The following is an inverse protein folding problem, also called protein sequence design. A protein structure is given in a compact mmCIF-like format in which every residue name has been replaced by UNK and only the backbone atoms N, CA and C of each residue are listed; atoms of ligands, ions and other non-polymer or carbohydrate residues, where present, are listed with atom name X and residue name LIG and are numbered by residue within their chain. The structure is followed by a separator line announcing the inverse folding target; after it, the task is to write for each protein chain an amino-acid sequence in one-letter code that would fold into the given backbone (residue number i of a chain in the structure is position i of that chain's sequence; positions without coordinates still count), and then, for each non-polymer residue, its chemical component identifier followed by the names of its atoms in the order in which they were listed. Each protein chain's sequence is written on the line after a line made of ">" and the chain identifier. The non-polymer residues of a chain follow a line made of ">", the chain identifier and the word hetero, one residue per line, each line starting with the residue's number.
data_IF_695721705868
#
_entry.id   IF_695721705868
#
_cell.length_a   1.000
_cell.length_b   1.000
_cell.length_c   1.000
_cell.angle_alpha   90.00
_cell.angle_beta   90.00
_cell.angle_gamma   90.00
#
_symmetry.space_group_name_H-M   'P 1'
#
loop_
_entity.id
_entity.type
_entity.pdbx_description
1 polymer ?
#
# COMPACT_ATOMS: atom_id res chain seq x y z
N UNK A 1 12.51 -16.44 15.91
CA UNK A 1 11.56 -15.86 15.39
C UNK A 1 12.25 -16.71 13.74
N UNK A 2 11.58 -17.71 12.98
CA UNK A 2 12.08 -18.20 11.05
C UNK A 2 12.54 -16.75 9.77
N UNK A 3 13.86 -17.32 9.71
CA UNK A 3 14.20 -15.91 8.59
C UNK A 3 13.18 -16.36 7.58
N UNK A 4 12.13 -15.51 7.23
CA UNK A 4 11.46 -16.09 5.34
C UNK A 4 11.82 -14.36 4.86
N UNK A 5 12.49 -15.68 3.54
CA UNK A 5 12.48 -14.90 2.26
C UNK A 5 11.73 -15.58 1.41
N UNK A 6 10.63 -15.43 0.37
CA UNK A 6 10.01 -15.74 -0.77
C UNK A 6 9.79 -15.00 -1.15
N UNK A 7 9.90 -15.99 -3.04
CA UNK A 7 9.18 -15.37 -4.01
C UNK A 7 8.93 -15.92 -5.38
N UNK A 8 7.66 -15.86 -5.92
CA UNK A 8 7.34 -16.74 -7.18
C UNK A 8 7.12 -15.55 -8.16
N UNK A 9 7.02 -16.52 -9.65
CA UNK A 9 6.51 -15.56 -10.22
C UNK A 9 5.05 -16.02 -11.07
N UNK A 10 3.92 -15.30 -11.73
CA UNK A 10 2.71 -15.50 -11.69
C UNK A 10 2.05 -14.84 -12.43
N UNK A 11 1.39 -14.88 -13.52
CA UNK A 11 1.14 -13.93 -14.59
C UNK A 11 -0.68 -13.17 -14.29
N UNK A 12 -1.15 -14.57 -13.91
CA UNK A 12 -2.67 -14.18 -13.14
C UNK A 12 -2.88 -14.98 -12.24
N UNK A 13 -4.05 -14.22 -11.17
CA UNK A 13 -4.21 -14.49 -10.23
C UNK A 13 -5.56 -14.62 -10.00
N UNK A 14 -6.28 -15.67 -9.37
CA UNK A 14 -7.80 -15.57 -9.35
C UNK A 14 -8.21 -14.69 -8.48
N UNK A 15 -9.37 -13.82 -8.10
CA UNK A 15 -9.40 -13.00 -6.57
C UNK A 15 -9.66 -13.82 -5.58
N UNK A 16 -10.05 -15.17 -5.14
CA UNK A 16 -9.42 -15.80 -3.76
C UNK A 16 -8.88 -15.83 -4.07
N UNK A 17 -7.23 -15.90 -4.81
CA UNK A 17 -6.12 -16.62 -4.24
C UNK A 17 -5.69 -14.91 -4.05
N UNK A 18 -5.74 -14.47 -4.79
CA UNK A 18 -5.49 -12.52 -4.47
C UNK A 18 -5.62 -12.50 -2.87
N UNK A 19 -6.76 -12.99 -2.34
CA UNK A 19 -7.07 -12.61 -0.58
C UNK A 19 -6.41 -13.60 -0.19
N UNK A 20 -5.74 -14.65 -0.73
CA UNK A 20 -5.24 -16.17 0.42
C UNK A 20 -3.83 -15.20 0.54
N UNK A 21 -3.38 -14.87 -0.76
CA UNK A 21 -2.07 -14.28 -0.22
C UNK A 21 -1.42 -13.02 0.35
N UNK A 22 -2.58 -12.13 0.28
CA UNK A 22 -2.80 -10.82 0.86
C UNK A 22 -2.66 -11.46 2.71
N UNK A 23 -3.37 -12.42 3.11
CA UNK A 23 -4.14 -12.53 4.11
C UNK A 23 -2.57 -13.14 4.82
N UNK A 24 -1.78 -13.99 3.58
CA UNK A 24 -0.44 -14.50 4.54
C UNK A 24 0.75 -13.99 4.06
N UNK A 25 0.41 -12.38 3.99
CA UNK A 25 1.31 -11.33 3.89
C UNK A 25 2.35 -11.29 2.56
N UNK A 26 1.75 -11.82 1.52
CA UNK A 26 2.42 -11.38 0.31
C UNK A 26 2.22 -10.10 -0.17
N UNK A 27 2.71 -9.68 -0.86
CA UNK A 27 2.52 -8.19 -2.19
C UNK A 27 3.33 -8.91 -3.28
N UNK A 28 3.20 -8.31 -4.24
CA UNK A 28 3.70 -8.05 -5.68
C UNK A 28 3.81 -6.55 -6.55
N UNK A 29 5.05 -6.71 -7.16
CA UNK A 29 5.19 -5.90 -8.08
C UNK A 29 5.33 -6.37 -9.40
N UNK A 30 3.80 -6.07 -9.97
CA UNK A 30 3.55 -7.08 -11.74
C UNK A 30 2.95 -8.79 -11.30
N UNK A 31 3.74 -9.14 -11.86
CA UNK A 31 3.89 -10.20 -12.13
C UNK A 31 4.95 -11.21 -10.77
N UNK A 32 5.66 -10.08 -10.18
CA UNK A 32 6.80 -10.94 -8.89
C UNK A 32 6.03 -10.72 -7.65
N UNK A 33 5.83 -12.12 -7.07
CA UNK A 33 5.35 -11.98 -5.70
C UNK A 33 6.21 -12.05 -5.02
N UNK A 34 6.17 -11.67 -3.92
CA UNK A 34 7.05 -11.73 -2.80
C UNK A 34 6.87 -11.46 -1.31
N UNK A 35 7.37 -12.34 -0.27
CA UNK A 35 7.25 -11.68 1.54
C UNK A 35 8.22 -12.17 2.03
N UNK A 36 8.38 -11.23 2.82
CA UNK A 36 9.98 -11.62 4.02
C UNK A 36 10.04 -10.73 5.58
N UNK A 37 10.39 -11.64 6.43
CA UNK A 37 9.88 -11.08 7.42
C UNK A 37 11.02 -9.84 7.71
N UNK A 38 11.89 -9.49 7.25
CA UNK A 38 13.45 -8.63 7.51
C UNK A 38 13.65 -8.22 6.17
N UNK A 39 13.89 -6.82 7.08
CA UNK A 39 14.61 -5.83 5.21
C UNK A 39 15.51 -4.67 5.96
N UNK A 40 15.88 -4.43 5.63
CA UNK A 40 17.34 -3.11 5.63
C UNK A 40 16.45 -1.74 5.48
N UNK A 41 16.40 -1.21 6.20
CA UNK A 41 16.06 0.24 6.29
C UNK A 41 16.64 1.39 6.67
N UNK A 42 17.46 2.34 6.50
CA UNK A 42 18.10 3.16 7.28
C UNK A 42 19.56 2.89 7.62
N UNK A 43 20.01 1.56 7.01
CA UNK A 43 20.93 0.86 6.99
C UNK A 43 21.05 0.21 8.86
N UNK A 44 19.81 0.01 9.50
CA UNK A 44 19.14 -1.06 9.89
C UNK A 44 18.27 -2.38 9.91
N UNK A 45 18.69 -3.26 10.33
CA UNK A 45 17.77 -4.34 9.56
C UNK A 45 16.38 -4.20 10.90
N UNK A 46 15.42 -4.22 10.17
CA UNK A 46 13.84 -4.43 10.91
C UNK A 46 12.81 -4.91 10.70
N UNK A 47 11.71 -5.78 11.39
CA UNK A 47 10.83 -6.61 10.67
C UNK A 47 9.90 -5.60 10.60
N UNK A 48 9.24 -6.55 9.66
CA UNK A 48 8.58 -6.39 8.12
C UNK A 48 6.93 -6.45 8.98
N UNK A 49 6.04 -5.09 8.98
CA UNK A 49 5.08 -5.35 9.18
C UNK A 49 3.79 -5.64 8.32
N UNK A 50 3.61 -6.64 7.81
CA UNK A 50 2.03 -6.49 6.95
C UNK A 50 0.69 -6.57 7.31
N UNK A 51 0.34 -4.81 6.96
CA UNK A 51 -0.95 -4.30 7.34
C UNK A 51 -1.89 -4.65 7.02
N UNK A 52 -3.11 -4.50 7.59
CA UNK A 52 -4.63 -4.45 6.94
C UNK A 52 -5.22 -3.22 7.93
N UNK A 53 -6.43 -3.05 7.11
CA UNK A 53 -7.80 -2.33 7.76
C UNK A 53 -9.20 -3.22 7.72
N UNK A 54 -9.44 -3.26 9.09
CA UNK A 54 -10.70 -4.11 8.88
C UNK A 54 -11.89 -2.93 8.75
N UNK A 55 -12.63 -3.21 7.55
CA UNK A 55 -13.64 -1.96 6.88
C UNK A 55 -14.71 -2.09 7.69
N UNK A 56 -15.02 -3.28 8.56
CA UNK A 56 -15.86 -2.90 9.09
C UNK A 56 -16.11 -2.21 10.55
N UNK A 57 -14.77 -2.54 10.99
CA UNK A 57 -15.05 -1.59 12.32
C UNK A 57 -14.25 0.03 12.22
N UNK A 58 -13.78 0.20 10.79
CA UNK A 58 -12.93 1.22 10.42
C UNK A 58 -13.94 2.49 10.32
N UNK A 59 -13.41 3.46 11.25
CA UNK A 59 -13.49 4.76 11.21
C UNK A 59 -13.02 5.90 11.01
N UNK A 60 -13.06 6.95 10.36
CA UNK A 60 -12.29 8.26 10.01
C UNK A 60 -11.81 8.42 11.99
N UNK A 61 -10.62 9.10 11.56
CA UNK A 61 -9.76 9.95 12.88
C UNK A 61 -10.61 11.61 13.09
N UNK A 62 -10.10 12.07 13.55
CA UNK A 62 -10.57 13.21 13.12
C UNK A 62 -9.24 14.08 12.47
N UNK A 63 -8.14 13.71 12.43
CA UNK A 63 -6.64 14.21 11.20
C UNK A 63 -7.56 14.06 10.03
N UNK A 64 -7.73 12.46 10.03
CA UNK A 64 -8.30 12.18 8.22
C UNK A 64 -9.79 12.78 8.15
N UNK A 65 -10.43 13.00 8.73
CA UNK A 65 -11.75 13.90 8.06
C UNK A 65 -11.14 15.28 8.08
N UNK A 66 -9.89 15.98 8.50
CA UNK A 66 -9.64 17.25 8.68
C UNK A 66 -8.93 17.13 6.96
N UNK A 67 -7.80 16.14 6.41
CA UNK A 67 -8.24 15.62 4.89
C UNK A 67 -9.01 15.98 4.09
N UNK A 68 -9.79 15.03 4.25
CA UNK A 68 -10.86 15.37 3.99
C UNK A 68 -11.48 16.23 3.44
N UNK A 69 -12.04 17.12 4.74
CA UNK A 69 -12.44 18.67 4.85
C UNK A 69 -11.15 19.54 3.18
N UNK A 70 -9.87 19.51 3.80
CA UNK A 70 -9.16 20.00 3.09
C UNK A 70 -9.13 19.85 1.32
N UNK A 71 -9.65 19.20 1.15
CA UNK A 71 -9.36 18.32 -0.20
C UNK A 71 -10.63 18.29 -0.68
N UNK A 72 -11.76 18.68 -0.64
CA UNK A 72 -13.44 19.28 -0.75
C UNK A 72 -13.33 19.94 -2.16
N UNK A 73 -12.43 20.63 -2.45
CA UNK A 73 -12.29 21.23 -4.42
C UNK A 73 -11.69 20.47 -4.86
N UNK A 74 -11.07 19.23 -4.37
CA UNK A 74 -10.59 17.79 -5.42
C UNK A 74 -12.02 16.86 -6.15
N UNK A 75 -12.07 16.52 -7.48
CA UNK A 75 -12.76 15.24 -7.58
C UNK A 75 -11.78 14.23 -7.31
N UNK A 76 -12.69 13.21 -7.56
CA UNK A 76 -11.84 11.77 -7.44
C UNK A 76 -13.04 10.75 -8.40
N UNK A 77 -12.43 9.87 -9.23
CA UNK A 77 -12.05 9.22 -10.12
C UNK A 77 -11.79 8.07 -10.52
N UNK A 78 -12.64 7.02 -10.34
CA UNK A 78 -12.42 5.82 -9.85
C UNK A 78 -12.51 5.01 -11.27
N UNK A 79 -11.70 3.90 -11.87
CA UNK A 79 -12.21 3.72 -12.92
C UNK A 79 -10.73 2.33 -13.56
N UNK A 80 -11.02 1.54 -14.34
CA UNK A 80 -9.47 0.83 -14.53
C UNK A 80 -8.53 1.31 -14.70
N UNK A 81 -7.13 0.87 -14.84
CA UNK A 81 -6.28 1.13 -14.40
C UNK A 81 -5.25 1.43 -15.81
N UNK A 82 -4.81 2.52 -15.91
CA UNK A 82 -3.92 2.58 -17.48
C UNK A 82 -3.06 4.28 -17.27
N UNK A 83 -1.63 3.26 -17.73
CA UNK A 83 -0.17 4.48 -17.61
C UNK A 83 -0.21 5.16 -18.71
N UNK A 84 -0.82 6.30 -19.00
CA UNK A 84 -0.48 7.62 -19.84
C UNK A 84 0.75 8.30 -19.31
N UNK A 85 1.00 9.06 -20.16
CA UNK A 85 2.21 10.17 -20.33
C UNK A 85 1.88 10.80 -19.02
N UNK A 86 0.74 11.09 -18.66
CA UNK A 86 0.76 11.91 -17.79
C UNK A 86 1.44 11.96 -16.12
N UNK A 87 0.54 10.26 -16.00
CA UNK A 87 1.00 9.39 -14.77
C UNK A 87 2.42 9.14 -15.23
N UNK A 88 3.48 9.05 -16.05
CA UNK A 88 4.68 8.30 -16.36
C UNK A 88 5.37 9.92 -16.04
N UNK A 89 4.85 11.18 -16.41
CA UNK A 89 5.78 12.31 -16.20
C UNK A 89 5.42 12.51 -14.98
N UNK A 90 4.10 11.99 -14.00
CA UNK A 90 3.81 12.30 -12.37
C UNK A 90 4.72 11.74 -11.74
N UNK A 91 5.00 10.58 -12.08
CA UNK A 91 6.53 9.34 -11.43
C UNK A 91 7.59 10.15 -11.44
N UNK A 92 7.95 10.56 -12.67
CA UNK A 92 9.18 10.83 -12.74
C UNK A 92 9.61 12.46 -11.81
N UNK A 93 8.53 12.89 -12.00
CA UNK A 93 8.96 14.07 -10.61
C UNK A 93 8.64 13.40 -9.25
N UNK A 94 7.63 12.75 -8.83
CA UNK A 94 7.64 11.83 -7.48
C UNK A 94 8.43 11.28 -6.94
N UNK A 95 8.78 10.27 -7.95
CA UNK A 95 10.14 9.59 -7.65
C UNK A 95 11.64 10.66 -7.16
N UNK A 96 11.87 11.66 -7.38
CA UNK A 96 12.62 12.74 -6.82
C UNK A 96 12.66 13.20 -5.49
N UNK A 97 11.94 12.34 -4.71
CA UNK A 97 11.93 12.60 -3.54
C UNK A 97 12.95 11.16 -2.55
N UNK A 98 13.09 10.17 -3.72
CA UNK A 98 13.73 9.11 -2.88
C UNK A 98 14.96 9.53 -2.81
N UNK A 99 15.92 8.91 -1.80
CA UNK A 99 17.09 9.00 -1.71
C UNK A 99 17.79 7.86 -2.04
N UNK A 100 17.40 7.04 -1.72
CA UNK A 100 17.80 5.31 -1.92
C UNK A 100 16.84 5.05 -2.99
N UNK A 101 17.23 3.34 -3.42
CA UNK A 101 16.28 2.31 -4.19
C UNK A 101 15.09 3.33 -4.75
N UNK A 102 15.84 4.60 -5.56
CA UNK A 102 14.73 5.33 -6.81
C UNK A 102 14.76 4.24 -8.10
N UNK A 103 13.10 4.25 -7.72
CA UNK A 103 12.79 3.20 -8.69
C UNK A 103 12.84 3.66 -10.25
N UNK A 104 12.62 2.97 -11.48
CA UNK A 104 13.40 3.68 -12.80
C UNK A 104 11.94 3.82 -13.73
N UNK A 105 10.96 2.98 -13.24
CA UNK A 105 9.68 3.06 -13.55
C UNK A 105 8.63 2.99 -12.94
N UNK A 106 7.83 3.43 -13.29
CA UNK A 106 6.57 3.10 -12.54
C UNK A 106 5.71 1.43 -12.56
N UNK A 107 6.68 0.77 -14.15
CA UNK A 107 6.57 -0.75 -14.56
C UNK A 107 7.04 -1.13 -13.26
N UNK A 108 7.97 -1.09 -12.26
CA UNK A 108 8.93 -1.74 -11.46
C UNK A 108 7.97 -1.59 -10.66
N UNK A 109 6.65 -1.30 -10.61
CA UNK A 109 5.47 -1.83 -9.68
C UNK A 109 4.87 -2.13 -10.42
N UNK A 110 4.05 -2.04 -11.23
CA UNK A 110 3.15 -2.35 -12.22
C UNK A 110 3.28 -3.25 -13.49
N UNK A 111 2.59 -4.13 -13.80
CA UNK A 111 2.60 -4.47 -14.85
C UNK A 111 2.39 -3.48 -16.18
N UNK A 112 2.46 -4.06 -17.36
CA UNK A 112 2.63 -3.17 -19.02
C UNK A 112 1.00 -3.85 -18.82
N UNK A 113 -0.03 -4.40 -18.57
CA UNK A 113 -1.12 -4.77 -18.54
C UNK A 113 -1.74 -4.39 -17.41
N UNK A 114 -1.85 -3.21 -16.61
CA UNK A 114 -1.83 -2.93 -15.31
C UNK A 114 -3.18 -3.47 -14.54
N UNK A 115 -4.20 -3.36 -15.73
CA UNK A 115 -5.71 -3.46 -14.91
C UNK A 115 -5.79 -5.04 -14.73
N UNK A 116 -5.10 -5.98 -15.62
CA UNK A 116 -5.95 -7.12 -15.27
C UNK A 116 -4.57 -8.14 -15.36
N UNK A 117 -3.35 -7.49 -14.89
CA UNK A 117 -2.46 -8.11 -14.22
C UNK A 117 -1.75 -7.77 -12.96
N UNK A 118 -1.32 -8.64 -12.00
CA UNK A 118 -1.45 -10.06 -12.17
C UNK A 118 -3.49 -10.50 -11.74
N UNK A 119 -3.90 -9.33 -11.62
CA UNK A 119 -5.43 -9.17 -11.23
C UNK A 119 -5.96 -8.28 -11.47
N UNK A 120 -7.35 -7.69 -11.32
CA UNK A 120 -8.35 -7.25 -11.66
C UNK A 120 -7.36 -5.70 -10.61
N UNK A 121 -7.45 -4.59 -11.58
CA UNK A 121 -6.59 -3.31 -10.71
C UNK A 121 -7.60 -2.34 -11.23
N UNK A 122 -7.69 -1.38 -10.58
CA UNK A 122 -8.43 0.20 -10.46
C UNK A 122 -6.95 1.29 -10.14
N UNK A 123 -7.23 1.87 -10.50
CA UNK A 123 -6.71 3.67 -10.60
C UNK A 123 -8.06 4.45 -9.72
N UNK A 124 -7.20 5.17 -8.78
CA UNK A 124 -8.27 5.93 -7.90
C UNK A 124 -6.99 7.57 -8.26
N UNK A 125 -8.26 8.31 -9.46
CA UNK A 125 -7.53 9.54 -10.07
C UNK A 125 -7.90 10.55 -9.21
N UNK A 126 -7.07 11.29 -8.78
CA UNK A 126 -7.68 12.85 -7.78
C UNK A 126 -7.12 14.25 -8.66
N UNK A 127 -8.13 14.55 -9.05
CA UNK A 127 -7.82 16.27 -9.91
C UNK A 127 -8.38 17.35 -9.36
N UNK A 128 -7.78 18.37 -9.82
CA UNK A 128 -8.11 19.69 -9.31
C UNK A 128 -8.92 20.58 -11.12
N UNK A 129 -9.93 20.97 -11.10
CA UNK A 129 -10.16 21.01 -12.50
C UNK A 129 -9.98 19.91 -13.25
N UNK A 130 -8.79 20.17 -14.65
CA UNK A 130 -8.69 18.69 -14.98
C UNK A 130 -7.00 18.41 -15.10
N UNK A 131 -6.54 19.28 -13.94
CA UNK A 131 -5.07 18.23 -13.35
C UNK A 131 -5.36 17.30 -12.72
N UNK A 132 -4.59 16.16 -13.06
CA UNK A 132 -4.08 15.16 -12.47
C UNK A 132 -2.97 15.52 -10.93
N UNK A 133 -3.72 15.74 -9.97
CA UNK A 133 -2.94 15.36 -8.99
C UNK A 133 -2.38 14.31 -7.87
N UNK A 134 -2.50 13.19 -8.05
CA UNK A 134 -2.09 12.17 -7.43
C UNK A 134 -3.09 10.86 -8.36
N UNK A 135 -2.49 10.04 -8.11
CA UNK A 135 -2.93 8.26 -8.94
C UNK A 135 -2.57 7.25 -7.76
N UNK A 136 -3.06 6.65 -7.57
CA UNK A 136 -3.01 5.17 -6.51
C UNK A 136 -4.07 3.99 -7.27
N UNK A 137 -3.05 3.03 -7.55
CA UNK A 137 -3.53 1.44 -8.06
C UNK A 137 -3.75 0.57 -7.17
N UNK A 138 -5.21 0.04 -7.19
CA UNK A 138 -5.38 -0.69 -6.27
C UNK A 138 -6.18 -2.62 -6.86
N UNK A 139 -5.49 -3.47 -6.50
CA UNK A 139 -5.99 -4.47 -7.11
C UNK A 139 -7.37 -4.98 -6.18
N UNK A 140 -7.68 -5.60 -6.90
CA UNK A 140 -9.46 -5.93 -6.60
C UNK A 140 -9.54 -7.31 -6.25
N UNK A 141 -9.55 -7.99 -5.30
CA UNK A 141 -9.80 -9.47 -4.54
C UNK A 141 -11.48 -10.07 -4.65
N UNK A 142 -11.89 -11.05 -4.05
CA UNK A 142 -12.65 -11.19 -3.92
C UNK A 142 -13.73 -10.64 -2.37
N UNK A 143 -12.94 -10.56 -1.67
CA UNK A 143 -13.19 -10.29 -0.12
C UNK A 143 -12.09 -8.91 0.29
N UNK A 144 -11.46 -8.58 -0.45
CA UNK A 144 -10.66 -7.74 0.15
C UNK A 144 -9.88 -6.64 -1.56
N UNK A 145 -9.23 -5.45 -0.70
CA UNK A 145 -8.56 -5.18 -1.77
C UNK A 145 -7.18 -4.86 -1.28
N UNK A 146 -6.11 -4.69 -2.45
CA UNK A 146 -4.51 -4.02 -1.86
C UNK A 146 -3.85 -3.16 -2.95
N UNK A 147 -3.58 -1.82 -2.08
CA UNK A 147 -2.64 -1.12 -2.74
C UNK A 147 -1.47 -1.51 -2.98
N UNK A 148 -1.22 -1.10 -4.35
CA UNK A 148 0.31 -1.73 -5.25
C UNK A 148 1.37 -0.22 -5.00
N UNK A 149 0.73 0.87 -5.47
CA UNK A 149 1.88 1.83 -5.71
C UNK A 149 0.65 3.29 -5.62
N UNK A 150 1.29 4.34 -5.41
CA UNK A 150 0.53 5.75 -5.15
C UNK A 150 1.73 6.46 -6.12
N UNK A 151 0.95 7.64 -6.89
CA UNK A 151 1.86 8.72 -7.20
C UNK A 151 0.78 10.25 -6.93
N UNK A 152 2.14 11.24 -6.84
CA UNK A 152 1.16 12.65 -6.48
C UNK A 152 2.42 13.72 -6.74
N UNK A 153 1.83 14.77 -7.26
CA UNK A 153 2.49 15.87 -8.08
C UNK A 153 2.94 16.58 -6.20
N UNK A 154 4.34 16.07 -6.08
CA UNK A 154 5.34 17.50 -5.33
C UNK A 154 4.55 18.15 -5.05
N UNK A 155 4.46 18.98 -5.53
CA UNK A 155 3.94 20.66 -5.68
C UNK A 155 2.74 20.86 -4.59
N UNK A 156 2.04 19.85 -4.17
CA UNK A 156 0.74 19.92 -3.96
C UNK A 156 1.06 18.83 -2.36
N UNK A 157 2.20 18.69 -2.12
CA UNK A 157 2.74 18.12 -0.63
C UNK A 157 1.68 18.33 0.78
N UNK A 158 1.46 19.83 0.80
CA UNK A 158 0.66 20.25 1.70
C UNK A 158 -0.86 19.65 1.73
N UNK A 159 -1.21 18.94 1.09
CA UNK A 159 -2.94 18.50 0.54
C UNK A 159 -2.85 16.80 1.27
N UNK A 160 -1.43 16.31 1.11
CA UNK A 160 -1.88 15.05 2.11
C UNK A 160 -2.06 14.14 1.34
N UNK A 161 -1.85 14.23 -0.20
CA UNK A 161 -2.81 13.15 -1.45
C UNK A 161 -2.34 12.01 -1.37
N UNK A 162 -0.73 11.11 -0.53
CA UNK A 162 -0.98 10.21 -0.24
C UNK A 162 -2.02 9.38 1.10
N UNK A 163 -2.24 10.12 1.78
CA UNK A 163 -3.29 9.78 2.57
C UNK A 163 -4.51 10.00 2.09
N UNK A 164 -5.18 10.76 1.08
CA UNK A 164 -6.47 10.84 0.35
C UNK A 164 -6.59 9.77 -0.16
N UNK A 165 -5.57 9.87 -0.78
CA UNK A 165 -5.85 8.12 -2.30
C UNK A 165 -6.19 6.90 -1.16
N UNK A 166 -5.22 6.67 0.11
CA UNK A 166 -5.93 5.70 1.03
C UNK A 166 -7.23 5.89 1.42
N UNK A 167 -8.10 7.05 1.59
CA UNK A 167 -8.98 6.89 2.51
C UNK A 167 -10.41 6.56 1.41
N UNK A 168 -9.54 7.28 0.23
CA UNK A 168 -10.59 6.91 -1.21
C UNK A 168 -10.80 5.96 -1.77
N UNK A 169 -9.21 5.03 -1.10
CA UNK A 169 -9.33 3.64 -1.36
C UNK A 169 -9.94 2.75 -0.69
N UNK A 170 -10.44 3.00 0.92
CA UNK A 170 -10.75 2.28 1.78
C UNK A 170 -12.64 2.71 1.56
N UNK A 171 -12.95 3.92 1.09
CA UNK A 171 -14.22 4.14 0.53
C UNK A 171 -14.59 3.02 -0.59
N UNK A 172 -13.72 3.08 -1.24
CA UNK A 172 -14.39 2.32 -2.35
C UNK A 172 -14.13 0.79 -2.03
N UNK A 173 -13.43 0.30 -1.20
CA UNK A 173 -13.56 -1.66 -1.03
C UNK A 173 -14.55 -1.29 -0.32
N UNK A 174 -14.82 -0.42 0.49
CA UNK A 174 -16.16 -0.63 1.59
C UNK A 174 -17.61 -0.82 0.54
N UNK A 175 -17.76 0.06 -0.33
CA UNK A 175 -18.63 0.18 -1.74
C UNK A 175 -18.35 -1.43 -2.26
N UNK A 176 -17.52 -2.25 -2.64
CA UNK A 176 -17.13 -3.57 -2.83
C UNK A 176 -18.02 -4.78 -2.09
N UNK A 177 -18.02 -3.92 -0.77
CA UNK A 177 -18.33 -5.33 0.14
C UNK A 177 -17.05 -6.04 1.04
N UNK A 178 -16.14 -5.53 0.33
CA UNK A 178 -15.07 -6.19 1.02
C UNK A 178 -14.70 -6.26 2.63
N UNK A 179 -14.69 -6.92 3.18
CA UNK A 179 -13.86 -7.33 4.49
C UNK A 179 -12.62 -6.18 4.74
N UNK A 180 -11.64 -6.66 4.11
CA UNK A 180 -10.07 -5.64 4.31
C UNK A 180 -9.64 -5.38 3.35
N UNK A 181 -9.28 -4.15 3.87
CA UNK A 181 -7.73 -3.58 2.60
C UNK A 181 -6.45 -3.73 3.07
N UNK A 182 -5.79 -3.80 1.96
CA UNK A 182 -4.24 -4.30 2.53
C UNK A 182 -3.38 -2.47 2.17
N UNK A 183 -2.81 -2.06 2.74
CA UNK A 183 -2.30 -0.67 2.45
C UNK A 183 -0.60 -0.86 1.97
N UNK A 184 -0.44 -2.09 2.20
CA UNK A 184 0.93 -2.67 1.71
C UNK A 184 1.70 -2.93 3.07
N UNK A 185 3.20 -3.12 3.37
CA UNK A 185 3.65 -2.89 4.38
C UNK A 185 4.21 -1.95 5.27
N UNK A 186 4.64 -1.82 6.40
CA UNK A 186 5.49 -1.09 7.50
C UNK A 186 6.35 -1.98 7.77
N UNK A 187 7.28 -0.92 8.76
CA UNK A 187 8.38 -1.45 9.88
C UNK A 187 8.60 -1.14 11.06
N UNK A 188 8.71 -2.51 11.62
CA UNK A 188 9.00 -1.77 13.14
C UNK A 188 9.73 -0.75 13.50
N UNK A 189 9.55 -0.23 14.34
CA UNK A 189 10.81 1.48 14.84
C UNK A 189 10.14 2.32 13.50
N UNK A 190 10.63 3.68 13.92
CA UNK A 190 10.31 4.68 13.29
C UNK A 190 10.35 4.70 11.41
N UNK A 191 9.64 5.02 10.69
CA UNK A 191 10.09 5.22 9.36
C UNK A 191 9.36 5.96 8.75
N UNK A 192 9.60 6.12 7.25
CA UNK A 192 8.82 6.82 5.85
C UNK A 192 7.22 5.83 5.88
N UNK A 193 6.90 4.55 6.16
CA UNK A 193 5.59 4.71 5.72
C UNK A 193 4.74 4.11 7.38
N UNK A 194 5.63 5.31 8.35
CA UNK A 194 4.72 5.12 9.73
C UNK A 194 3.30 5.71 9.79
N UNK A 195 2.85 6.60 8.75
CA UNK A 195 1.54 7.04 8.31
C UNK A 195 0.82 6.11 7.71
N UNK A 196 1.11 4.78 7.38
CA UNK A 196 -0.26 3.60 7.53
C UNK A 196 0.07 3.14 8.97
N UNK A 197 0.50 3.28 9.85
CA UNK A 197 0.05 2.97 11.52
C UNK A 197 -0.69 3.97 11.93
N UNK A 198 -1.20 5.33 11.13
CA UNK A 198 -2.16 5.48 12.10
C UNK A 198 -3.20 5.48 10.99
N UNK A 199 -3.54 4.62 11.06
CA UNK A 199 -4.62 4.73 9.79
C UNK A 199 -6.00 3.58 10.93
N UNK A 200 -6.94 3.85 10.99
CA UNK A 200 -8.10 3.16 11.88
C UNK A 200 -8.43 2.00 11.81
N UNK A 201 -8.62 1.71 12.75
CA UNK A 201 -8.91 -0.02 12.79
C UNK A 201 -7.62 -0.96 12.25
N UNK A 202 -6.53 -0.56 12.34
CA UNK A 202 -5.21 -1.50 11.62
C UNK A 202 -5.14 -2.48 12.21
N UNK A 203 -4.57 -3.81 11.86
CA UNK A 203 -4.08 -5.05 11.70
C UNK A 203 -2.78 -5.20 11.24
N UNK A 204 -1.83 -5.67 11.83
CA UNK A 204 -0.78 -6.16 11.82
C UNK A 204 -0.79 -7.94 11.67
N UNK A 205 -0.29 -8.39 10.87
CA UNK A 205 0.21 -9.58 10.75
C UNK A 205 1.37 -9.95 11.23
N UNK A 206 1.31 -10.93 12.39
CA UNK A 206 2.36 -12.11 12.89
C UNK A 206 2.65 -13.14 11.99
N UNK A 207 4.20 -13.36 11.93
CA UNK A 207 4.38 -14.41 11.08
C UNK A 207 4.33 -15.44 11.75
N UNK A 208 3.70 -15.62 12.84
CA UNK A 208 3.36 -17.06 13.38
C UNK A 208 1.70 -17.44 12.44
N UNK A 209 1.41 -16.57 12.13
CA UNK A 209 0.19 -16.58 11.36
C UNK A 209 -1.19 -16.15 11.16
N UNK A 210 -1.23 -15.40 12.57
CA UNK A 210 -2.52 -14.76 12.52
C UNK A 210 -2.48 -13.17 12.08
N UNK A 211 -3.65 -12.23 12.76
CA UNK A 211 -3.85 -10.72 12.25
C UNK A 211 -4.25 -10.15 13.94
N UNK A 212 -3.39 -9.51 14.30
CA UNK A 212 -3.87 -8.93 15.90
C UNK A 212 -4.31 -7.28 15.58
N UNK A 213 -4.92 -6.72 16.58
CA UNK A 213 -5.07 -5.10 16.50
C UNK A 213 -3.64 -4.18 16.89
N UNK A 214 -3.33 -3.57 15.40
CA UNK A 214 -2.19 -2.67 15.87
C UNK A 214 -1.99 -2.05 16.29
N UNK A 215 -1.07 -2.08 17.72
CA UNK A 215 -0.59 -0.92 18.92
C UNK A 215 0.51 -0.43 19.10
N UNK A 216 1.50 0.75 18.92
CA UNK A 216 2.44 0.93 19.03
C UNK A 216 3.07 0.94 19.94
N UNK A 217 2.85 0.62 21.16
CA UNK A 217 2.79 -0.04 22.08
C UNK A 217 3.19 -1.44 22.38
N UNK A 218 3.19 -2.01 21.39
CA UNK A 218 3.01 -4.00 21.07
C UNK A 218 3.62 -4.26 19.98
N UNK A 219 4.50 -3.02 19.71
CA UNK A 219 5.83 -3.33 18.05
C UNK A 219 6.87 -4.69 19.25
N UNK A 220 6.91 -5.83 18.68
CA UNK A 220 7.92 -6.44 19.48
C UNK A 220 9.30 -5.91 18.88
N UNK A 221 10.20 -6.05 20.70
CA UNK A 221 11.13 -5.23 20.16
C UNK A 221 12.48 -6.32 19.56
N UNK A 222 13.32 -5.83 18.16
CA UNK A 222 13.91 -6.71 17.64
C UNK A 222 15.26 -6.18 17.81
N UNK A 223 15.79 -7.57 18.82
CA UNK A 223 17.51 -7.90 19.58
C UNK A 223 17.91 -7.84 17.99
N UNK A 224 19.45 -7.26 18.01
CA UNK A 224 20.39 -7.24 17.08
C UNK A 224 21.07 -9.12 17.39
N UNK A 225 20.70 -9.64 18.71
CA UNK A 225 21.01 -10.87 18.99
C UNK A 225 20.23 -12.17 18.64
N UNK A 226 19.14 -11.39 17.68
CA UNK A 226 18.40 -12.74 16.71
C UNK A 226 18.94 -12.65 15.33
N UNK A 227 19.58 -11.64 15.22
CA UNK A 227 20.45 -12.15 13.81
C UNK A 227 21.95 -13.04 13.94
N UNK A 228 21.37 -14.35 14.32
CA UNK A 228 22.33 -15.25 14.07
C UNK A 228 21.83 -16.05 13.18
N UNK A 229 22.50 -15.90 11.73
CA UNK A 229 22.97 -16.69 10.17
C UNK A 229 23.45 -17.90 10.60
N UNK A 230 22.62 -18.76 10.74
CA UNK A 230 23.31 -20.13 10.75
C UNK A 230 23.84 -20.51 9.24
#
# INVERSE_FOLDING_TARGET
>A
MEHLNQYFIREQVAPEIMDKLWASGWRHFGTYFFRYTLAMHDGEIRLVLPLRVDLAEFSYSRSQKRILQKNKDLNVIIRETSIDQIKEGMFSRHRERFQTNIPDSIFDFLSTDPDSVPCQNREICVYQGDRLLAASFLDIGKNSTSAVYAIFEPSESKRSLGILTILEAIRYSRSLGCRYYYPGYAYTGSSVYDYKKNIGALERYDWSGSWDPYSASSEPEFSKEDLTFD
#
